data_IF_076384847785
#
_entry.id   IF_076384847785
#
_cell.length_a   1.000
_cell.length_b   1.000
_cell.length_c   1.000
_cell.angle_alpha   90.00
_cell.angle_beta   90.00
_cell.angle_gamma   90.00
#
_symmetry.space_group_name_H-M   'P 1'
#
loop_
_entity.id
_entity.type
_entity.pdbx_description
1 polymer ?
#
# COMPACT_ATOMS: atom_id res chain seq x y z
N UNK A 1 -8.39 -9.46 -20.85
CA UNK A 1 -8.18 -8.12 -20.62
C UNK A 1 -6.99 -8.43 -18.96
N UNK A 2 -6.35 -7.32 -18.83
CA UNK A 2 -4.85 -8.15 -17.98
C UNK A 2 -4.92 -7.11 -16.60
N UNK A 3 -4.51 -7.40 -15.86
CA UNK A 3 -4.03 -6.46 -14.22
C UNK A 3 -3.41 -6.96 -14.06
N UNK A 4 -2.44 -6.51 -13.08
CA UNK A 4 -1.02 -6.86 -12.62
C UNK A 4 -0.39 -6.25 -11.25
N UNK A 5 0.79 -6.92 -10.97
CA UNK A 5 1.61 -6.11 -9.95
C UNK A 5 3.07 -6.04 -10.52
N UNK A 6 3.88 -4.94 -10.20
CA UNK A 6 4.82 -4.64 -10.26
C UNK A 6 5.90 -3.81 -8.90
N UNK A 7 6.65 -4.68 -8.83
CA UNK A 7 7.53 -4.86 -7.89
C UNK A 7 8.84 -5.92 -7.63
N UNK A 8 9.71 -5.47 -6.62
CA UNK A 8 10.64 -6.64 -6.35
C UNK A 8 11.00 -6.72 -4.96
N UNK A 9 10.97 -8.01 -4.61
CA UNK A 9 10.38 -9.06 -5.37
C UNK A 9 8.97 -9.72 -5.13
N UNK A 10 8.68 -10.41 -6.07
CA UNK A 10 7.32 -10.48 -5.75
C UNK A 10 6.69 -12.12 -5.58
N UNK A 11 8.05 -12.98 -5.07
CA UNK A 11 7.64 -14.53 -5.02
C UNK A 11 7.04 -14.63 -4.01
N UNK A 12 6.47 -13.57 -2.60
CA UNK A 12 5.84 -13.36 -1.30
C UNK A 12 4.21 -13.00 -1.71
N UNK A 13 3.98 -12.22 -2.83
CA UNK A 13 2.99 -11.16 -3.05
C UNK A 13 1.78 -12.57 -2.72
N UNK A 14 0.65 -12.38 -2.09
CA UNK A 14 -0.58 -12.45 -2.11
C UNK A 14 -1.74 -12.13 -3.26
N UNK A 15 -0.98 -11.33 -3.77
CA UNK A 15 -2.01 -10.27 -4.98
C UNK A 15 -2.41 -11.48 -6.05
N UNK A 16 -1.19 -11.85 -6.91
CA UNK A 16 -1.51 -12.28 -8.26
C UNK A 16 -2.41 -14.26 -8.06
N UNK A 17 -2.48 -14.36 -6.61
CA UNK A 17 -3.17 -15.64 -6.14
C UNK A 17 -4.86 -15.26 -6.39
N UNK A 18 -4.88 -14.43 -5.16
CA UNK A 18 -6.21 -13.82 -4.85
C UNK A 18 -6.66 -13.23 -6.04
N UNK A 19 -6.28 -12.47 -6.60
CA UNK A 19 -7.13 -11.71 -7.82
C UNK A 19 -7.28 -12.78 -9.16
N UNK A 20 -6.29 -14.02 -9.49
CA UNK A 20 -6.51 -15.03 -10.23
C UNK A 20 -7.25 -15.94 -9.86
N UNK A 21 -7.95 -16.31 -8.85
CA UNK A 21 -8.34 -17.09 -8.01
C UNK A 21 -10.07 -16.73 -8.24
N UNK A 22 -10.48 -15.12 -8.09
CA UNK A 22 -11.50 -14.48 -8.06
C UNK A 22 -11.72 -14.27 -9.07
N UNK A 23 -10.95 -14.10 -10.19
CA UNK A 23 -11.44 -13.94 -11.53
C UNK A 23 -12.08 -15.19 -12.33
N UNK A 24 -11.02 -16.82 -12.21
CA UNK A 24 -11.58 -17.88 -12.49
C UNK A 24 -12.88 -17.81 -11.71
N UNK A 25 -13.20 -17.80 -10.52
CA UNK A 25 -14.60 -18.53 -9.74
C UNK A 25 -15.83 -17.76 -10.25
N UNK A 26 -15.20 -16.62 -10.30
CA UNK A 26 -16.66 -15.70 -11.03
C UNK A 26 -17.13 -15.95 -12.34
N UNK A 27 -15.64 -16.29 -12.65
CA UNK A 27 -16.08 -16.81 -14.52
C UNK A 27 -15.55 -15.94 -15.25
N UNK A 28 -15.13 -14.86 -14.91
CA UNK A 28 -14.76 -13.02 -15.61
C UNK A 28 -13.37 -13.25 -16.64
N UNK A 29 -13.05 -13.15 -17.43
CA UNK A 29 -11.83 -13.33 -18.51
C UNK A 29 -10.76 -12.05 -18.43
N UNK A 30 -10.32 -12.22 -17.33
CA UNK A 30 -9.74 -11.04 -16.90
C UNK A 30 -8.38 -12.32 -16.35
N UNK A 31 -7.40 -11.66 -16.10
CA UNK A 31 -5.45 -12.37 -15.87
C UNK A 31 -5.19 -11.36 -14.57
N UNK A 32 -4.18 -11.90 -13.75
CA UNK A 32 -3.31 -10.67 -12.92
C UNK A 32 -2.32 -11.59 -12.87
N UNK A 33 -1.08 -10.69 -13.67
CA UNK A 33 0.47 -10.95 -13.86
C UNK A 33 1.02 -9.95 -12.93
N UNK A 34 2.45 -10.89 -12.86
CA UNK A 34 3.71 -10.15 -12.05
C UNK A 34 4.35 -9.51 -13.51
N UNK A 35 4.63 -8.39 -12.94
CA UNK A 35 5.86 -7.64 -13.86
C UNK A 35 7.06 -7.53 -12.89
N UNK A 36 7.69 -8.30 -12.62
CA UNK A 36 8.74 -8.83 -11.47
C UNK A 36 10.01 -8.20 -12.27
N UNK A 37 10.22 -6.80 -11.67
CA UNK A 37 11.66 -6.06 -12.36
C UNK A 37 11.97 -5.10 -10.82
N UNK A 38 13.49 -5.17 -11.01
CA UNK A 38 14.40 -4.39 -10.07
C UNK A 38 14.58 -2.65 -10.25
N UNK A 39 14.28 -2.69 -11.93
CA UNK A 39 14.64 -1.60 -12.66
C UNK A 39 12.94 -1.01 -12.92
N UNK A 40 13.01 -0.03 -12.73
CA UNK A 40 11.46 0.89 -12.97
C UNK A 40 11.45 1.13 -14.28
N UNK A 41 10.15 0.88 -14.79
CA UNK A 41 10.57 0.07 -16.36
C UNK A 41 9.25 1.60 -17.26
N UNK A 42 8.83 2.51 -16.55
CA UNK A 42 8.06 3.32 -16.69
C UNK A 42 6.42 2.68 -17.20
N UNK A 43 5.82 4.05 -17.21
CA UNK A 43 4.50 3.44 -16.90
C UNK A 43 3.87 3.61 -18.24
N UNK A 44 3.99 4.35 -19.17
CA UNK A 44 4.02 4.39 -20.60
C UNK A 44 4.55 3.40 -21.54
N UNK A 45 5.97 3.03 -21.27
CA UNK A 45 6.46 1.77 -21.68
C UNK A 45 6.06 0.39 -21.37
N UNK A 46 5.68 0.41 -20.26
CA UNK A 46 5.00 -0.78 -19.69
C UNK A 46 3.49 -1.05 -20.52
N UNK A 47 2.56 0.13 -20.61
CA UNK A 47 1.34 0.13 -21.13
C UNK A 47 1.37 -0.11 -22.72
N UNK A 48 2.52 0.68 -23.43
CA UNK A 48 2.74 0.10 -24.86
C UNK A 48 2.84 -1.12 -25.09
N UNK A 49 3.91 -1.95 -24.13
CA UNK A 49 4.38 -3.11 -24.49
C UNK A 49 3.42 -4.35 -23.85
N UNK A 50 2.24 -3.54 -23.54
CA UNK A 50 1.02 -4.37 -23.05
C UNK A 50 -0.05 -3.97 -23.56
N UNK A 51 -0.57 -4.32 -24.52
CA UNK A 51 -1.43 -3.46 -25.26
C UNK A 51 -3.39 -3.49 -24.55
N UNK A 52 -3.16 -4.92 -23.52
CA UNK A 52 -4.48 -5.16 -23.03
C UNK A 52 -4.20 -5.30 -21.23
N UNK A 53 -3.57 -4.65 -21.18
CA UNK A 53 -3.46 -3.95 -19.60
C UNK A 53 -4.16 -2.65 -19.64
N UNK A 54 -5.13 -3.06 -18.38
CA UNK A 54 -5.92 -2.25 -18.02
C UNK A 54 -5.47 -1.63 -17.06
N UNK A 55 -4.42 -2.10 -15.91
CA UNK A 55 -4.28 -1.50 -15.03
C UNK A 55 -3.29 -2.23 -13.84
N UNK A 56 -2.29 -1.71 -13.18
CA UNK A 56 -1.71 -2.33 -12.29
C UNK A 56 -1.43 -1.71 -10.66
N UNK A 57 -1.04 -2.63 -9.73
CA UNK A 57 -0.84 -2.01 -8.79
C UNK A 57 0.95 -1.89 -8.52
N UNK A 58 1.24 -1.35 -7.89
CA UNK A 58 2.87 -1.16 -7.96
C UNK A 58 3.24 -1.24 -6.03
N UNK A 59 4.18 -2.38 -5.77
CA UNK A 59 4.86 -2.57 -4.85
C UNK A 59 6.23 -2.22 -4.44
N UNK A 60 6.73 -2.32 -3.40
CA UNK A 60 8.28 -2.13 -3.08
C UNK A 60 8.69 -2.21 -3.88
N UNK A 61 10.25 -1.63 -4.77
CA UNK A 61 10.51 -0.60 -4.48
C UNK A 61 10.12 0.69 -5.00
N UNK A 62 8.66 0.91 -5.81
CA UNK A 62 9.02 1.62 -6.79
C UNK A 62 7.49 2.56 -6.19
N UNK A 63 6.92 2.47 -5.88
CA UNK A 63 5.41 3.52 -5.36
C UNK A 63 5.90 4.78 -5.51
N UNK A 64 7.41 5.00 -4.63
CA UNK A 64 7.70 6.53 -4.83
C UNK A 64 8.11 6.90 -6.01
N UNK A 65 8.69 6.24 -6.56
CA UNK A 65 9.29 6.16 -8.30
C UNK A 65 8.30 6.41 -8.82
N UNK A 66 7.31 5.90 -8.77
CA UNK A 66 5.86 5.68 -9.60
C UNK A 66 5.24 7.38 -9.96
N UNK A 67 5.11 7.53 -8.51
CA UNK A 67 4.74 8.95 -8.37
C UNK A 67 5.60 9.97 -8.92
N UNK A 68 7.43 10.14 -8.49
CA UNK A 68 8.01 10.90 -9.26
C UNK A 68 7.68 10.94 -10.77
N UNK A 69 7.17 9.74 -11.88
CA UNK A 69 7.12 9.73 -12.88
C UNK A 69 5.52 11.11 -13.08
N UNK A 70 4.62 11.10 -12.61
CA UNK A 70 3.55 11.36 -12.30
C UNK A 70 3.67 13.03 -12.39
N UNK A 71 5.18 13.72 -11.27
CA UNK A 71 5.58 15.10 -11.44
C UNK A 71 6.01 15.36 -12.23
N UNK A 72 7.16 14.42 -12.87
CA UNK A 72 8.13 15.02 -14.50
C UNK A 72 7.90 14.14 -15.53
N UNK A 73 6.46 14.34 -16.31
CA UNK A 73 6.79 13.06 -17.22
C UNK A 73 7.36 13.65 -18.21
N UNK A 74 8.39 12.85 -18.86
CA UNK A 74 8.69 13.08 -20.41
C UNK A 74 7.66 13.40 -21.26
N UNK A 75 8.38 14.40 -22.18
CA UNK A 75 6.88 14.60 -23.51
C UNK A 75 5.40 14.23 -23.70
N UNK A 76 4.88 13.64 -22.51
CA UNK A 76 3.67 13.11 -22.96
C UNK A 76 3.06 13.91 -20.97
N UNK A 77 3.14 14.92 -20.68
CA UNK A 77 2.66 15.78 -19.49
C UNK A 77 0.92 15.47 -19.84
N UNK A 78 0.48 15.50 -20.73
CA UNK A 78 -1.19 15.28 -20.61
C UNK A 78 -1.85 14.08 -20.35
N UNK A 79 -0.89 13.30 -20.49
CA UNK A 79 -1.32 11.80 -19.75
C UNK A 79 -1.21 11.74 -18.31
N UNK A 80 -1.07 11.88 -17.78
CA UNK A 80 -0.75 11.96 -15.98
C UNK A 80 -1.66 12.10 -15.45
N UNK A 81 -2.56 12.06 -14.49
CA UNK A 81 -3.63 11.99 -13.90
C UNK A 81 -3.90 11.28 -12.58
N UNK A 82 -3.30 12.49 -11.45
CA UNK A 82 -3.34 12.08 -10.01
C UNK A 82 -4.92 12.06 -9.10
N UNK A 83 -5.25 11.21 -8.72
CA UNK A 83 -6.28 11.05 -7.82
C UNK A 83 -5.82 11.88 -6.37
N UNK A 84 -6.79 12.53 -6.01
CA UNK A 84 -6.20 13.24 -4.48
C UNK A 84 -5.74 12.92 -3.60
N UNK A 85 -5.65 11.70 -3.28
CA UNK A 85 -4.62 10.41 -2.11
C UNK A 85 -3.40 10.61 -3.00
N UNK A 86 -3.84 10.69 -3.83
CA UNK A 86 -2.24 9.83 -4.80
C UNK A 86 -0.83 11.06 -3.78
N UNK A 87 -2.09 12.09 -5.02
CA UNK A 87 -1.40 13.44 -4.65
C UNK A 87 -0.95 13.50 -3.31
N UNK A 88 -1.69 13.60 -2.47
CA UNK A 88 -1.60 13.87 -1.24
C UNK A 88 -0.75 13.20 -0.17
N UNK A 89 -0.37 12.15 -0.31
CA UNK A 89 0.36 11.00 0.00
C UNK A 89 1.92 11.14 -0.65
N UNK A 90 1.92 11.57 -1.21
CA UNK A 90 2.63 11.48 -2.62
C UNK A 90 3.58 10.21 -2.77
N UNK A 91 2.81 8.88 -2.93
CA UNK A 91 3.17 7.78 -3.43
C UNK A 91 1.84 7.50 -4.30
N UNK A 92 2.21 6.17 -5.19
CA UNK A 92 1.41 5.82 -6.06
C UNK A 92 1.43 4.23 -5.97
N UNK A 93 0.01 3.41 -5.71
CA UNK A 93 -0.02 2.38 -5.23
C UNK A 93 -0.78 1.17 -6.80
N UNK A 94 -1.48 1.98 -7.15
CA UNK A 94 -2.66 1.28 -7.83
C UNK A 94 -2.68 2.42 -9.16
N UNK A 95 -2.62 1.47 -10.24
CA UNK A 95 -2.23 2.41 -12.05
C UNK A 95 -3.65 2.04 -12.86
N UNK A 96 -4.06 3.24 -13.43
CA UNK A 96 -5.01 2.22 -14.24
C UNK A 96 -4.51 2.97 -16.01
N UNK A 97 -5.00 2.40 -16.46
CA UNK A 97 -4.47 2.81 -18.16
C UNK A 97 -5.56 3.07 -19.10
N UNK A 98 -6.02 4.58 -19.25
CA UNK A 98 -7.12 4.85 -20.30
C UNK A 98 -6.36 4.70 -21.64
N UNK A 99 -7.67 4.02 -22.42
CA UNK A 99 -7.45 4.31 -24.16
C UNK A 99 -8.20 4.79 -24.89
N UNK A 100 -8.35 5.39 -25.77
CA UNK A 100 -9.12 5.46 -26.96
C UNK A 100 -8.60 4.39 -27.88
N UNK A 101 -10.49 4.40 -29.04
CA UNK A 101 -10.40 3.07 -29.15
C UNK A 101 -11.86 2.51 -29.18
N UNK A 102 -12.38 1.35 -30.23
CA UNK A 102 -13.46 0.44 -30.17
C UNK A 102 -13.21 -0.93 -29.12
N UNK A 103 -14.75 -0.74 -28.67
CA UNK A 103 -14.55 -1.76 -27.89
C UNK A 103 -13.22 -3.03 -28.49
N UNK A 104 -13.46 -3.54 -29.39
CA UNK A 104 -12.60 -4.53 -30.26
C UNK A 104 -11.15 -4.47 -30.27
N UNK A 105 -10.50 -3.39 -30.54
CA UNK A 105 -9.56 -3.11 -30.78
C UNK A 105 -8.39 -2.81 -29.18
N UNK A 106 -8.24 -3.53 -28.66
CA UNK A 106 -7.43 -3.05 -27.27
C UNK A 106 -5.83 -2.60 -27.54
N UNK A 107 -5.59 -1.13 -27.98
CA UNK A 107 -4.43 -0.96 -27.97
C UNK A 107 -3.88 0.16 -28.96
N UNK A 108 -3.92 0.63 -29.60
CA UNK A 108 -3.91 1.99 -30.28
C UNK A 108 -3.10 3.24 -29.80
N UNK A 109 -4.09 4.14 -28.89
CA UNK A 109 -4.02 5.44 -28.45
C UNK A 109 -3.93 5.37 -26.89
N UNK A 110 -3.23 5.22 -26.09
CA UNK A 110 -2.75 5.58 -24.89
C UNK A 110 -3.38 6.95 -24.45
N UNK A 111 -4.68 6.95 -23.82
CA UNK A 111 -4.95 8.54 -23.74
C UNK A 111 -4.82 8.69 -22.28
N UNK A 112 -4.98 8.04 -20.88
CA UNK A 112 -4.61 8.44 -19.79
C UNK A 112 -3.55 7.10 -19.03
N UNK A 113 -2.71 8.06 -18.26
CA UNK A 113 -2.37 6.83 -16.98
C UNK A 113 -3.32 7.50 -15.74
N UNK A 114 -3.42 7.11 -14.87
CA UNK A 114 -4.05 7.28 -13.98
C UNK A 114 -3.36 6.45 -13.07
N UNK A 115 -2.77 7.73 -11.81
CA UNK A 115 -2.47 7.57 -10.41
C UNK A 115 -3.23 7.66 -9.43
N UNK A 116 -3.50 6.44 -8.84
CA UNK A 116 -4.14 6.24 -7.71
C UNK A 116 -3.37 5.57 -6.34
N UNK A 117 -3.66 5.91 -5.11
CA UNK A 117 -3.01 4.99 -4.00
C UNK A 117 -4.48 4.55 -2.69
N UNK A 118 -4.67 2.91 -3.31
CA UNK A 118 -5.57 2.40 -2.23
C UNK A 118 -4.90 1.62 -0.63
N UNK A 119 -3.62 2.44 -0.99
CA UNK A 119 -3.12 2.08 0.75
C UNK A 119 -3.73 3.15 1.59
N UNK A 120 -4.71 3.91 1.30
CA UNK A 120 -5.14 4.82 2.40
C UNK A 120 -6.51 4.75 2.59
N UNK A 121 -7.23 4.20 1.71
CA UNK A 121 -8.64 3.39 2.06
C UNK A 121 -8.22 1.93 3.03
N UNK A 122 -6.98 1.11 2.46
CA UNK A 122 -6.91 0.01 3.22
C UNK A 122 -6.36 0.36 4.93
N UNK A 123 -5.59 1.44 4.98
CA UNK A 123 -5.03 1.70 5.95
C UNK A 123 -6.13 2.16 7.30
N UNK A 124 -6.93 3.26 6.35
CA UNK A 124 -8.01 3.87 7.07
C UNK A 124 -9.08 2.62 7.89
N UNK A 125 -9.59 2.09 7.12
CA UNK A 125 -10.50 0.80 7.32
C UNK A 125 -9.77 -0.11 8.35
N UNK A 126 -8.28 -0.65 8.07
CA UNK A 126 -7.76 -1.53 9.30
C UNK A 126 -7.28 -0.51 10.51
N UNK A 127 -7.14 0.95 10.55
CA UNK A 127 -6.95 1.73 11.93
C UNK A 127 -8.35 1.95 12.71
N UNK A 128 -9.44 1.60 12.06
CA UNK A 128 -11.07 1.68 12.28
C UNK A 128 -11.63 0.21 12.97
N UNK A 129 -11.00 -0.53 12.31
CA UNK A 129 -10.95 -1.84 12.90
C UNK A 129 -10.33 -2.10 14.13
N UNK A 130 -9.11 -1.81 14.14
CA UNK A 130 -7.83 -2.33 15.66
C UNK A 130 -8.92 -0.48 16.96
N UNK A 131 -9.25 0.28 16.21
CA UNK A 131 -9.59 1.77 17.36
C UNK A 131 -11.03 1.42 17.39
N UNK A 132 -11.82 1.02 17.38
CA UNK A 132 -13.32 0.89 17.77
C UNK A 132 -13.88 2.06 18.72
N UNK A 133 -12.71 2.34 19.58
CA UNK A 133 -13.33 3.44 20.79
C UNK A 133 -12.58 4.63 20.51
N UNK A 134 -12.38 4.90 19.30
CA UNK A 134 -11.70 6.27 18.53
C UNK A 134 -9.70 5.71 18.63
N UNK A 135 -9.35 6.51 18.01
CA UNK A 135 -7.27 6.37 17.92
C UNK A 135 -6.99 7.01 19.11
N UNK A 136 -6.20 6.17 19.78
CA UNK A 136 -5.37 6.29 21.20
C UNK A 136 -4.61 7.92 21.09
N UNK A 137 -4.88 8.57 20.92
CA UNK A 137 -3.78 10.01 20.93
C UNK A 137 -1.77 10.13 19.72
N UNK A 138 -1.16 10.59 20.41
CA UNK A 138 -0.19 10.39 18.86
C UNK A 138 0.28 8.73 18.67
N UNK A 139 0.51 8.86 17.63
CA UNK A 139 0.74 7.77 16.67
C UNK A 139 3.20 7.70 16.49
N UNK A 140 3.42 6.67 16.90
CA UNK A 140 4.84 5.89 15.79
C UNK A 140 4.59 5.25 14.64
N UNK A 141 4.85 6.07 13.40
CA UNK A 141 5.34 5.42 12.24
C UNK A 141 6.69 4.86 12.37
N UNK A 142 6.56 3.60 12.32
CA UNK A 142 7.82 2.96 12.09
C UNK A 142 8.37 2.36 10.55
N UNK A 143 9.57 3.42 10.41
CA UNK A 143 9.28 3.28 8.94
C UNK A 143 9.40 4.76 7.97
N UNK A 144 10.09 4.62 6.66
CA UNK A 144 9.84 6.00 5.77
C UNK A 144 9.60 5.87 4.39
N UNK A 145 9.11 4.36 4.77
CA UNK A 145 8.71 3.81 3.31
C UNK A 145 7.64 4.36 2.40
N UNK A 146 6.93 3.95 1.07
CA UNK A 146 5.74 4.09 0.11
C UNK A 146 4.56 3.66 1.35
N UNK A 147 4.12 3.01 2.35
CA UNK A 147 3.48 3.09 2.72
C UNK A 147 2.95 3.69 3.61
N UNK A 148 4.31 4.08 4.55
CA UNK A 148 4.31 4.91 5.50
C UNK A 148 3.51 6.46 5.12
N UNK A 149 3.90 6.70 3.54
CA UNK A 149 3.18 8.00 3.43
C UNK A 149 1.77 7.72 3.22
N UNK A 150 0.83 6.79 2.88
CA UNK A 150 -0.26 6.79 2.79
C UNK A 150 -1.21 6.67 4.62
N UNK A 151 0.02 5.97 5.43
CA UNK A 151 -0.55 5.90 7.06
C UNK A 151 -0.44 7.57 7.25
N UNK A 152 0.67 8.08 7.00
CA UNK A 152 0.96 9.62 7.50
C UNK A 152 -0.44 10.31 7.00
N UNK A 153 -0.67 10.53 5.49
CA UNK A 153 -1.68 11.03 4.99
C UNK A 153 -2.99 10.87 5.73
N UNK A 154 -3.42 9.41 6.34
CA UNK A 154 -4.84 8.98 6.59
C UNK A 154 -4.66 9.50 8.24
N UNK A 155 -3.17 9.86 8.61
CA UNK A 155 -3.12 10.46 10.10
C UNK A 155 -3.46 12.01 10.05
N UNK A 156 -3.09 13.24 9.08
CA UNK A 156 -3.25 14.28 8.63
C UNK A 156 -4.79 14.61 8.42
N UNK A 157 -5.19 13.82 7.91
CA UNK A 157 -6.98 13.62 7.40
C UNK A 157 -7.72 13.53 8.79
N UNK A 158 -7.20 12.94 9.86
CA UNK A 158 -8.05 12.32 10.65
C UNK A 158 -7.42 13.60 12.18
N UNK A 159 -6.61 14.35 11.75
CA UNK A 159 -6.18 14.94 12.83
C UNK A 159 -5.27 14.43 13.91
N UNK A 160 -4.46 13.11 13.69
CA UNK A 160 -4.01 12.15 14.71
C UNK A 160 -2.51 12.59 14.44
N UNK A 161 -2.01 13.80 15.67
CA UNK A 161 -0.45 13.88 15.53
C UNK A 161 0.57 12.59 15.19
N UNK A 162 1.20 12.39 14.59
CA UNK A 162 2.22 10.85 14.41
C UNK A 162 3.51 11.77 14.32
N UNK A 163 4.57 10.98 14.91
CA UNK A 163 6.33 10.94 14.58
C UNK A 163 6.63 9.93 13.56
N UNK A 164 7.91 9.75 12.90
CA UNK A 164 8.57 8.75 12.03
C UNK A 164 9.67 8.33 12.62
N UNK A 165 9.69 7.32 12.75
CA UNK A 165 11.01 6.33 13.39
C UNK A 165 11.34 5.86 12.30
N UNK A 166 12.97 6.51 12.21
CA UNK A 166 13.81 6.25 10.62
C UNK A 166 14.77 5.41 11.55
N UNK A 167 15.78 5.00 10.01
CA UNK A 167 17.40 5.10 10.72
C UNK A 167 18.21 6.11 9.99
N UNK A 168 17.96 7.06 9.04
CA UNK A 168 18.09 8.08 8.75
C UNK A 168 17.56 8.99 8.86
N UNK A 169 17.49 10.61 9.61
CA UNK A 169 16.79 11.81 9.26
C UNK A 169 16.83 12.39 8.25
N UNK A 170 15.69 12.82 7.78
CA UNK A 170 15.45 13.73 6.22
C UNK A 170 16.18 14.89 6.61
N UNK A 171 16.71 15.91 5.69
CA UNK A 171 17.15 16.96 5.75
C UNK A 171 16.04 17.95 5.91
N UNK A 172 14.61 17.63 5.02
CA UNK A 172 14.10 18.70 5.28
C UNK A 172 12.42 17.71 5.66
N UNK A 173 12.23 16.97 6.91
CA UNK A 173 11.19 16.33 7.44
C UNK A 173 10.08 17.16 6.96
N UNK A 174 8.80 16.49 6.70
CA UNK A 174 7.46 16.76 6.65
C UNK A 174 6.80 16.82 7.65
N UNK A 175 7.14 16.11 8.68
CA UNK A 175 6.79 15.87 10.10
C UNK A 175 7.91 15.60 11.06
N UNK A 176 7.53 15.28 12.69
CA UNK A 176 8.91 15.13 13.65
C UNK A 176 9.46 13.46 13.09
N UNK A 177 10.89 13.63 12.71
CA UNK A 177 11.69 12.48 12.41
C UNK A 177 12.36 12.28 13.85
N UNK A 178 12.56 10.87 14.34
CA UNK A 178 13.48 10.31 15.44
C UNK A 178 14.15 8.76 14.64
N UNK A 179 15.29 9.09 15.69
CA UNK A 179 16.02 7.84 15.20
C UNK A 179 15.47 6.67 16.02
N UNK A 180 15.97 5.21 15.63
CA UNK A 180 15.74 4.17 16.15
C UNK A 180 16.01 4.05 17.64
N UNK A 181 16.77 4.39 17.96
CA UNK A 181 17.84 4.59 19.33
C UNK A 181 16.91 5.20 20.23
N UNK A 182 16.53 6.39 19.52
CA UNK A 182 15.97 7.23 20.70
C UNK A 182 14.42 6.93 20.87
N UNK A 183 14.05 6.16 20.75
CA UNK A 183 12.99 5.39 21.26
C UNK A 183 13.16 4.70 22.45
N UNK A 184 12.45 5.06 23.35
CA UNK A 184 12.58 4.87 24.58
C UNK A 184 11.48 4.88 25.24
N UNK A 185 11.27 4.62 27.09
CA UNK A 185 10.21 4.17 27.40
C UNK A 185 9.23 5.32 27.33
N UNK A 186 9.68 6.55 27.58
CA UNK A 186 8.99 7.98 27.50
C UNK A 186 8.88 7.98 26.18
N UNK A 187 8.94 7.80 25.23
CA UNK A 187 8.73 8.06 23.65
C UNK A 187 7.61 7.23 23.45
N UNK A 188 7.60 6.08 24.05
CA UNK A 188 6.41 4.80 24.01
C UNK A 188 5.16 5.22 24.39
N UNK A 189 5.10 5.74 26.19
CA UNK A 189 4.20 5.91 26.83
C UNK A 189 3.34 6.79 26.44
N UNK A 190 4.02 7.88 25.72
CA UNK A 190 3.77 8.86 24.80
C UNK A 190 2.65 9.08 23.37
N UNK A 191 3.09 7.90 22.98
CA UNK A 191 2.64 7.56 21.76
C UNK A 191 2.07 6.10 21.39
N UNK A 192 0.80 5.92 22.30
CA UNK A 192 -0.12 4.75 22.48
C UNK A 192 -0.33 4.22 20.95
N UNK A 193 -0.36 4.40 20.39
CA UNK A 193 -0.58 3.79 18.33
C UNK A 193 0.88 4.05 18.36
N UNK A 194 0.97 2.77 17.66
CA UNK A 194 2.38 2.36 16.60
C UNK A 194 1.65 1.56 15.63
N UNK A 195 2.62 1.86 14.37
CA UNK A 195 2.69 1.35 13.34
C UNK A 195 3.61 0.86 12.26
N UNK A 196 3.83 -0.23 12.30
CA UNK A 196 4.71 -1.14 11.71
C UNK A 196 4.81 -1.07 9.90
N UNK A 197 5.55 -0.39 9.59
CA UNK A 197 5.68 -0.28 7.81
C UNK A 197 6.68 -0.55 7.30
N UNK A 198 7.78 -1.18 8.05
CA UNK A 198 9.00 -1.51 7.71
C UNK A 198 9.08 -2.92 6.96
N UNK A 199 9.87 -3.74 5.88
CA UNK A 199 9.86 -5.04 5.84
C UNK A 199 10.30 -5.99 7.33
N UNK A 200 10.79 -5.78 7.93
CA UNK A 200 11.11 -6.11 9.16
C UNK A 200 10.15 -7.29 9.91
N UNK A 201 10.04 -8.73 9.88
CA UNK A 201 9.34 -9.41 10.08
C UNK A 201 8.41 -10.27 8.73
N UNK A 202 8.54 -9.81 7.43
CA UNK A 202 7.74 -10.10 6.47
C UNK A 202 8.74 -11.48 5.93
N UNK A 203 8.36 -12.14 5.38
CA UNK A 203 9.21 -13.63 4.70
C UNK A 203 9.49 -12.52 3.04
N UNK A 204 10.92 -13.21 3.38
CA UNK A 204 11.52 -14.55 3.81
C UNK A 204 12.23 -14.79 5.25
N UNK A 205 11.73 -13.29 5.66
CA UNK A 205 12.93 -12.83 6.96
C UNK A 205 11.88 -12.81 8.31
N UNK A 206 10.89 -14.13 8.65
CA UNK A 206 10.04 -13.31 9.79
C UNK A 206 10.56 -13.26 10.99
N UNK A 207 11.81 -14.06 11.24
CA UNK A 207 12.94 -13.34 12.56
C UNK A 207 13.28 -12.09 12.77
N UNK A 208 13.10 -11.74 11.66
CA UNK A 208 13.32 -10.15 11.68
C UNK A 208 12.59 -9.00 12.26
N UNK A 209 12.57 -8.08 13.16
CA UNK A 209 11.94 -6.95 13.77
C UNK A 209 12.69 -5.55 13.84
N UNK A 210 11.51 -4.95 13.76
CA UNK A 210 11.99 -3.37 14.21
C UNK A 210 12.87 -3.40 15.71
N UNK A 211 14.27 -2.57 15.36
CA UNK A 211 14.67 -2.77 16.74
C UNK A 211 14.71 -1.77 17.54
N UNK A 212 13.58 -1.65 18.36
CA UNK A 212 12.92 -1.38 19.58
C UNK A 212 13.00 -1.88 20.94
N UNK A 213 13.70 -1.32 21.49
CA UNK A 213 13.04 -1.74 22.58
C UNK A 213 11.77 -1.59 23.69
N UNK A 214 11.38 -2.65 23.89
CA UNK A 214 9.47 -2.25 24.64
C UNK A 214 9.21 -2.09 25.66
N UNK A 215 10.03 -1.88 26.26
CA UNK A 215 9.93 -1.50 28.26
C UNK A 215 9.10 -0.02 27.46
N UNK A 216 8.19 -0.45 28.33
CA UNK A 216 7.20 1.04 28.72
C UNK A 216 5.84 0.77 28.11
N UNK A 217 5.64 -0.66 26.71
CA UNK A 217 4.92 -1.56 25.95
C UNK A 217 3.90 -1.79 27.06
N UNK A 218 2.26 -1.36 26.69
CA UNK A 218 1.61 -1.90 27.83
C UNK A 218 -0.09 -1.83 27.40
N UNK A 219 -0.76 -2.07 28.32
CA UNK A 219 -2.35 -2.32 28.01
C UNK A 219 -3.01 -0.93 27.09
N UNK A 220 -1.96 -0.42 27.27
CA UNK A 220 -2.66 1.01 26.80
C UNK A 220 -2.50 1.59 24.97
N UNK A 221 -1.35 0.32 24.48
CA UNK A 221 -1.48 0.39 23.83
C UNK A 221 -1.86 -0.46 22.53
N UNK A 222 -1.63 0.61 21.23
CA UNK A 222 -2.53 -0.22 19.67
C UNK A 222 -1.39 -0.65 18.70
N UNK A 223 -0.82 -1.46 18.65
CA UNK A 223 0.03 -2.05 17.61
C UNK A 223 0.03 -2.34 16.07
N UNK A 224 -0.27 -2.06 15.37
CA UNK A 224 -0.70 -2.43 14.18
C UNK A 224 1.00 -2.74 13.31
N UNK A 225 0.89 -4.09 12.85
CA UNK A 225 1.60 -4.67 11.56
C UNK A 225 1.35 -4.50 10.02
N UNK A 226 1.91 -3.96 9.28
CA UNK A 226 1.51 -3.97 7.89
C UNK A 226 1.55 -4.96 7.49
N UNK A 227 2.31 -5.82 7.93
CA UNK A 227 2.85 -7.33 6.84
C UNK A 227 2.02 -8.11 7.31
N UNK A 228 1.23 -9.14 6.37
CA UNK A 228 0.54 -9.87 6.08
C UNK A 228 0.73 -11.17 6.04
N UNK A 229 2.03 -11.56 5.38
CA UNK A 229 2.79 -12.61 5.42
C UNK A 229 4.11 -12.89 6.24
N UNK A 230 4.17 -13.32 7.31
CA UNK A 230 3.30 -14.25 8.07
C UNK A 230 2.16 -13.40 8.85
N UNK A 231 0.89 -13.96 8.86
CA UNK A 231 -0.11 -13.38 9.80
C UNK A 231 0.42 -12.78 10.82
N UNK A 232 0.83 -13.44 11.57
CA UNK A 232 1.57 -12.87 12.77
C UNK A 232 2.79 -12.49 12.63
N UNK A 233 3.72 -11.46 12.93
CA UNK A 233 5.42 -11.31 13.15
C UNK A 233 5.43 -11.74 14.72
N UNK A 234 6.82 -11.26 14.45
CA UNK A 234 7.45 -11.61 15.66
C UNK A 234 7.57 -10.46 16.27
N UNK A 235 7.02 -8.97 16.07
CA UNK A 235 7.10 -8.14 16.54
C UNK A 235 5.96 -7.58 16.86
N UNK A 236 4.67 -8.79 16.73
CA UNK A 236 3.13 -8.14 17.32
C UNK A 236 3.14 -9.78 18.56
N UNK A 237 3.78 -10.44 17.74
CA UNK A 237 3.60 -11.63 19.62
C UNK A 237 4.46 -11.15 20.46
N UNK A 238 5.86 -10.35 20.47
CA UNK A 238 6.26 -9.95 21.65
C UNK A 238 5.33 -8.31 21.97
N UNK A 239 4.91 -7.90 21.49
CA UNK A 239 3.95 -6.57 21.44
C UNK A 239 2.58 -7.23 22.53
N UNK A 240 1.87 -8.02 22.04
CA UNK A 240 1.03 -8.83 22.79
C UNK A 240 1.40 -9.44 23.53
N UNK A 241 2.29 -9.79 24.53
CA UNK A 241 3.31 -10.41 25.68
C UNK A 241 3.33 -9.47 26.20
N UNK A 242 3.42 -8.08 25.76
CA UNK A 242 3.25 -7.16 26.85
C UNK A 242 2.13 -6.11 27.06
N UNK A 243 1.13 -7.36 26.67
CA UNK A 243 -0.46 -6.61 27.12
C UNK A 243 -1.29 -5.94 25.80
N UNK A 244 -0.44 -4.96 24.48
CA UNK A 244 -1.02 -4.21 23.36
C UNK A 244 -1.93 -4.76 23.15
N UNK A 245 -2.78 -4.65 22.35
CA UNK A 245 -4.26 -4.54 21.48
C UNK A 245 -3.11 -4.55 19.80
N UNK A 246 -2.88 -5.57 19.37
CA UNK A 246 -2.05 -5.76 18.19
C UNK A 246 -3.26 -6.24 17.05
N UNK A 247 -2.68 -6.05 15.60
CA UNK A 247 -3.15 -6.24 14.24
C UNK A 247 -2.37 -6.21 13.18
N UNK A 248 -2.41 -7.56 12.85
CA UNK A 248 -1.80 -7.56 11.25
C UNK A 248 -2.74 -6.86 10.04
N UNK A 249 -1.67 -7.11 9.34
CA UNK A 249 -1.86 -6.15 7.74
C UNK A 249 -2.89 -6.74 7.15
N UNK A 250 -3.63 -8.18 7.67
CA UNK A 250 -4.53 -9.02 6.80
C UNK A 250 -5.39 -8.04 6.22
N UNK A 251 -6.39 -7.12 7.07
CA UNK A 251 -7.36 -6.04 7.36
C UNK A 251 -6.88 -4.70 5.95
N UNK A 252 -5.89 -4.34 5.94
CA UNK A 252 -5.37 -3.72 5.19
C UNK A 252 -5.12 -4.03 3.34
N UNK A 253 -4.43 -5.22 3.85
CA UNK A 253 -4.26 -6.25 2.20
C UNK A 253 -5.47 -6.59 1.60
N UNK A 254 -6.49 -6.30 2.24
CA UNK A 254 -7.78 -6.95 1.80
C UNK A 254 -8.30 -5.68 1.16
N UNK A 255 -8.55 -4.70 2.45
CA UNK A 255 -8.89 -3.54 1.82
C UNK A 255 -8.58 -2.85 1.10
N UNK A 256 -7.56 -2.49 0.50
CA UNK A 256 -6.47 -1.79 -0.74
C UNK A 256 -6.90 -2.85 -2.21
N UNK A 257 -6.59 -4.10 -2.00
CA UNK A 257 -7.06 -5.28 -2.84
C UNK A 257 -8.75 -4.73 -3.64
N UNK A 258 -9.56 -4.58 -2.60
CA UNK A 258 -10.99 -4.42 -3.33
C UNK A 258 -11.01 -2.88 -3.61
N UNK A 259 -10.33 -2.46 -3.12
CA UNK A 259 -10.17 -0.55 -3.54
C UNK A 259 -9.91 -0.48 -4.51
N UNK A 260 -8.49 -1.45 -5.31
CA UNK A 260 -7.75 -1.54 -6.45
C UNK A 260 -8.56 -1.96 -7.87
N UNK A 261 -9.61 -3.14 -7.30
CA UNK A 261 -10.53 -3.45 -7.84
C UNK A 261 -11.56 -3.05 -8.66
N UNK A 262 -11.98 -1.85 -7.58
CA UNK A 262 -13.24 -1.12 -7.73
C UNK A 262 -12.52 0.11 -8.27
N UNK A 263 -11.54 0.49 -8.34
CA UNK A 263 -10.55 1.88 -9.33
C UNK A 263 -10.91 1.25 -11.04
N UNK A 264 -10.29 0.04 -10.93
CA UNK A 264 -10.42 -0.43 -12.54
C UNK A 264 -11.36 -0.77 -13.12
N UNK A 265 -12.69 -1.66 -11.95
CA UNK A 265 -13.99 -1.43 -12.85
C UNK A 265 -14.93 -0.21 -12.99
N UNK A 266 -14.55 1.05 -12.62
CA UNK A 266 -14.85 2.92 -13.25
C UNK A 266 -14.07 3.04 -14.43
N UNK A 267 -13.06 1.68 -14.59
CA UNK A 267 -11.85 2.82 -16.13
C UNK A 267 -12.82 2.08 -17.51
N UNK A 268 -12.27 3.44 -18.50
CA UNK A 268 -13.33 2.40 -19.93
C UNK A 268 -12.35 0.96 -20.14
N UNK A 269 -13.67 -0.26 -20.14
CA UNK A 269 -13.24 -1.21 -20.69
C UNK A 269 -12.63 -2.26 -18.94
N UNK A 270 -13.44 -1.41 -18.13
CA UNK A 270 -13.33 -2.52 -16.76
C UNK A 270 -14.14 -2.51 -16.14
N UNK A 271 -15.66 -2.30 -17.05
CA UNK A 271 -16.98 -2.71 -16.60
C UNK A 271 -17.17 -4.27 -16.38
N UNK A 272 -16.31 -5.03 -17.21
CA UNK A 272 -16.84 -6.89 -16.92
C UNK A 272 -16.14 -6.92 -15.02
N UNK A 273 -15.74 -6.10 -14.56
CA UNK A 273 -15.10 -6.32 -13.23
C UNK A 273 -16.20 -6.05 -12.02
N UNK A 274 -16.91 -4.84 -12.66
CA UNK A 274 -18.07 -4.72 -11.93
C UNK A 274 -19.41 -6.14 -11.74
N UNK A 275 -18.69 -7.37 -11.27
CA UNK A 275 -19.22 -8.38 -11.36
C UNK A 275 -19.53 -8.82 -9.78
N UNK A 276 -20.34 -9.12 -8.86
CA UNK A 276 -20.92 -8.99 -7.68
C UNK A 276 -20.29 -10.41 -7.02
N UNK A 277 -19.71 -11.02 -8.31
CA UNK A 277 -19.23 -12.53 -8.31
C UNK A 277 -17.69 -12.93 -8.01
N UNK A 278 -16.95 -11.40 -7.90
CA UNK A 278 -15.91 -11.50 -7.79
C UNK A 278 -15.47 -11.13 -6.62
N UNK A 279 -15.22 -12.48 -5.52
CA UNK A 279 -14.71 -12.33 -4.31
C UNK A 279 -13.60 -12.27 -3.91
N UNK A 280 -12.93 -11.38 -3.46
CA UNK A 280 -11.47 -11.47 -3.18
C UNK A 280 -11.12 -12.56 -1.93
N UNK A 281 -10.70 -14.20 -2.08
CA UNK A 281 -10.29 -14.12 -0.62
C UNK A 281 -8.89 -14.52 -0.42
N UNK A 282 -8.86 -14.32 1.01
CA UNK A 282 -7.09 -14.22 1.09
C UNK A 282 -6.91 -15.39 2.03
#
# INVERSE_FOLDING_TARGET
MNLGLLGYPLGHSASPRCFGEAFERAGVPATYHRFESMSYPGLVNLARQNPRLLGLNITLPHKKTAFQEFQHPSDVERLFQLTAEAAGCGAVNCIGFRRVGSKDVLGEDLEAVLGHNTDVEGFSKALDSLCTEGTPGPALVLGNGGVAAAVGFVFEQRKIPYQIVTRTLSQKPRVPEILWEQVNRKVLADHPLLVQCTPLGMAPHPTTRPPLNLEGLGRGHYVMDLIYNPLETLFLEECRAKGARVMGGMTMFQAQAEASLRFWSNLPGGEILQNDRIKLVF
#
